data_IF_939324025111
#
_entry.id   IF_939324025111
#
_cell.length_a   1.000
_cell.length_b   1.000
_cell.length_c   1.000
_cell.angle_alpha   90.00
_cell.angle_beta   90.00
_cell.angle_gamma   90.00
#
_symmetry.space_group_name_H-M   'P 1'
#
loop_
_entity.id
_entity.type
_entity.pdbx_description
1 polymer ?
#
# COMPACT_ATOMS: atom_id res chain seq x y z
N UNK A 1 -1.51 -0.69 -7.21
CA UNK A 1 -1.30 -2.24 -7.17
C UNK A 1 -1.53 -2.56 -8.91
N UNK A 2 -0.74 -3.33 -9.41
CA UNK A 2 -0.89 -3.69 -11.00
C UNK A 2 -1.96 -4.95 -10.98
N UNK A 3 -2.87 -4.53 -11.73
CA UNK A 3 -4.25 -5.46 -11.97
C UNK A 3 -4.31 -6.64 -12.49
N UNK A 4 -2.82 -7.32 -12.45
CA UNK A 4 -2.45 -8.63 -12.86
C UNK A 4 -2.34 -9.84 -12.32
N UNK A 5 -3.45 -9.56 -10.91
CA UNK A 5 -3.67 -10.80 -10.41
C UNK A 5 -2.60 -11.27 -9.23
N UNK A 6 -1.70 -10.84 -9.37
CA UNK A 6 -0.54 -11.40 -8.62
C UNK A 6 -0.02 -10.37 -8.04
N UNK A 7 -0.24 -9.74 -6.88
CA UNK A 7 0.88 -9.06 -5.75
C UNK A 7 2.10 -9.64 -6.13
N UNK A 8 3.16 -8.14 -6.30
CA UNK A 8 4.34 -8.37 -6.47
C UNK A 8 5.02 -7.43 -5.39
N UNK A 9 6.60 -7.35 -5.46
CA UNK A 9 7.17 -7.16 -5.10
C UNK A 9 7.40 -5.57 -5.63
N UNK A 10 6.79 -5.52 -6.83
CA UNK A 10 6.85 -4.27 -7.12
C UNK A 10 5.88 -3.20 -7.18
N UNK A 11 4.62 -4.04 -6.50
CA UNK A 11 3.49 -3.74 -5.46
C UNK A 11 3.56 -2.94 -4.13
N UNK A 12 4.83 -3.97 -3.71
CA UNK A 12 5.31 -3.22 -2.38
C UNK A 12 6.19 -1.93 -2.36
N UNK A 13 6.60 -1.70 -3.45
CA UNK A 13 7.90 -0.85 -3.80
C UNK A 13 6.69 0.50 -4.18
N UNK A 14 5.25 0.19 -4.69
CA UNK A 14 4.92 1.39 -4.40
C UNK A 14 4.18 1.93 -3.61
N UNK A 15 3.23 0.70 -2.82
CA UNK A 15 3.22 0.99 -1.78
C UNK A 15 3.86 1.73 -0.49
N UNK A 16 5.23 1.52 -0.26
CA UNK A 16 6.66 2.09 0.25
C UNK A 16 6.64 4.04 -0.07
N UNK A 17 6.44 3.78 -1.27
CA UNK A 17 6.00 5.25 -1.89
C UNK A 17 6.08 6.21 -0.94
N UNK A 18 4.38 5.74 -0.49
CA UNK A 18 3.66 6.53 0.65
C UNK A 18 3.42 5.75 1.59
N UNK A 19 4.36 5.41 2.24
CA UNK A 19 4.44 4.94 3.58
C UNK A 19 4.54 6.55 4.30
N UNK A 20 3.73 6.52 5.51
CA UNK A 20 3.48 7.46 6.05
C UNK A 20 2.35 8.65 6.02
N UNK A 21 2.13 8.61 4.70
CA UNK A 21 0.76 9.51 4.55
C UNK A 21 -0.57 9.13 5.09
N UNK A 22 -1.37 10.20 5.45
CA UNK A 22 -2.23 10.06 6.10
C UNK A 22 -3.46 10.33 5.47
N UNK A 23 -5.05 10.09 5.79
CA UNK A 23 -6.13 10.41 5.24
C UNK A 23 -6.41 12.44 5.10
N UNK A 24 -5.19 12.98 6.28
CA UNK A 24 -5.24 14.46 6.12
C UNK A 24 -3.49 15.09 4.88
N UNK A 25 -2.99 13.94 4.44
CA UNK A 25 -2.16 14.40 3.47
C UNK A 25 -2.64 14.64 2.08
N UNK A 26 -1.81 16.08 1.60
CA UNK A 26 -2.67 16.92 0.74
C UNK A 26 -2.15 15.67 -0.96
N UNK A 27 -1.83 14.34 -0.87
CA UNK A 27 -1.94 13.58 -1.66
C UNK A 27 -2.81 12.05 -1.33
N UNK A 28 -3.79 12.68 -0.53
CA UNK A 28 -4.01 10.90 0.12
C UNK A 28 -5.11 10.73 -1.29
N UNK A 29 -5.71 11.30 -2.35
CA UNK A 29 -6.43 10.57 -3.36
C UNK A 29 -5.46 9.45 -4.15
N UNK A 30 -4.01 9.77 -4.15
CA UNK A 30 -3.57 8.82 -4.79
C UNK A 30 -2.88 7.73 -4.12
N UNK A 31 -2.26 8.07 -2.17
CA UNK A 31 -2.03 7.20 -1.66
C UNK A 31 -2.70 6.44 -0.62
N UNK A 32 -4.10 6.62 -0.73
CA UNK A 32 -4.95 5.62 -0.39
C UNK A 32 -4.97 4.56 -0.95
N UNK A 33 -4.06 4.14 -2.20
CA UNK A 33 -4.13 2.79 -2.65
C UNK A 33 -3.31 1.92 -2.28
N UNK A 34 -2.45 2.62 -1.29
CA UNK A 34 -1.29 1.78 -0.66
C UNK A 34 -1.92 1.77 0.61
N UNK A 35 -2.90 1.69 1.25
CA UNK A 35 -3.77 1.84 2.83
C UNK A 35 -4.70 0.58 2.27
N UNK A 36 -4.10 -0.74 2.70
CA UNK A 36 -4.66 -2.00 2.25
C UNK A 36 -5.56 -2.56 3.64
N UNK A 37 -5.65 -2.04 4.75
CA UNK A 37 -6.36 -2.21 6.15
C UNK A 37 -7.79 -1.39 6.14
N UNK A 38 -7.42 -0.56 5.11
CA UNK A 38 -8.14 0.91 5.29
C UNK A 38 -8.42 1.99 6.44
N UNK A 39 -7.01 1.98 7.46
CA UNK A 39 -7.07 2.56 8.21
C UNK A 39 -6.87 4.00 8.12
N UNK A 40 -6.59 4.69 7.17
CA UNK A 40 -6.74 6.03 6.97
C UNK A 40 -5.34 6.42 7.25
N UNK A 41 -4.54 5.70 6.89
CA UNK A 41 -3.15 5.81 6.95
C UNK A 41 -1.52 4.68 6.00
N UNK A 42 -1.05 5.05 5.83
CA UNK A 42 -0.48 3.72 4.91
C UNK A 42 0.87 3.84 5.56
N UNK A 43 0.97 2.07 6.29
CA UNK A 43 2.15 2.29 7.59
C UNK A 43 2.32 0.85 7.40
N UNK A 44 3.19 0.53 8.48
CA UNK A 44 3.79 -0.94 8.47
C UNK A 44 2.85 -2.76 7.95
N UNK A 45 1.42 -2.26 8.41
CA UNK A 45 0.30 -3.41 8.42
C UNK A 45 0.13 -3.19 7.33
N UNK A 46 -0.03 -2.16 6.43
CA UNK A 46 -0.20 -2.06 4.81
C UNK A 46 1.12 -3.22 4.44
N UNK A 47 2.00 -2.27 4.40
CA UNK A 47 3.46 -3.18 3.73
C UNK A 47 3.71 -4.83 4.26
N UNK A 48 3.41 -4.90 5.10
CA UNK A 48 3.31 -5.88 6.15
C UNK A 48 2.03 -7.17 5.35
N UNK A 49 0.79 -6.97 4.90
CA UNK A 49 -0.19 -7.47 4.00
C UNK A 49 0.42 -7.54 2.88
N UNK A 50 0.86 -6.63 1.96
CA UNK A 50 1.05 -6.96 0.66
C UNK A 50 2.83 -7.91 0.56
N UNK A 51 3.17 -7.49 1.62
CA UNK A 51 4.70 -8.71 1.54
C UNK A 51 3.83 -10.16 1.58
N UNK A 52 3.10 -10.73 3.07
CA UNK A 52 2.61 -11.67 3.09
C UNK A 52 1.85 -12.45 2.12
N UNK A 53 1.05 -11.58 0.90
CA UNK A 53 0.43 -11.75 -0.43
C UNK A 53 2.00 -12.23 -1.80
N UNK A 54 2.76 -11.85 -1.25
CA UNK A 54 3.96 -11.90 -2.56
C UNK A 54 4.36 -13.67 -2.01
N UNK A 55 4.60 -13.98 -0.88
CA UNK A 55 4.42 -15.47 -0.39
C UNK A 55 3.91 -16.49 -1.01
N UNK A 56 2.43 -15.89 -0.72
CA UNK A 56 1.31 -16.91 -1.55
C UNK A 56 1.49 -17.29 -2.69
#
# INVERSE_FOLDING_TARGET
MNQDGKISIGDLAIAAVHYGKGSSSPDWAQAKKADINGDGKVDIADLAAIASKILD
#
